data_IF_564560992037
#
_entry.id   IF_564560992037
#
_cell.length_a   1.000
_cell.length_b   1.000
_cell.length_c   1.000
_cell.angle_alpha   90.00
_cell.angle_beta   90.00
_cell.angle_gamma   90.00
#
_symmetry.space_group_name_H-M   'P 1'
#
loop_
_entity.id
_entity.type
_entity.pdbx_description
1 polymer ?
#
# COMPACT_ATOMS: atom_id res chain seq x y z
N UNK A 1 3.26 -38.88 -7.90
CA UNK A 1 3.36 -37.60 -9.04
C UNK A 1 2.75 -36.57 -9.28
N UNK A 2 1.57 -36.40 -8.83
CA UNK A 2 0.31 -35.36 -9.75
C UNK A 2 0.04 -34.55 -8.46
N UNK A 3 -0.01 -35.00 -7.16
CA UNK A 3 -0.43 -34.03 -6.14
C UNK A 3 0.34 -32.69 -5.81
N UNK A 4 1.02 -33.00 -5.86
CA UNK A 4 2.60 -31.94 -6.03
C UNK A 4 2.11 -30.68 -6.78
N UNK A 5 1.65 -30.58 -8.27
CA UNK A 5 1.43 -29.69 -9.37
C UNK A 5 -0.16 -29.23 -8.69
N UNK A 6 -0.93 -29.96 -8.34
CA UNK A 6 -2.65 -29.35 -7.45
C UNK A 6 -1.95 -28.67 -6.21
N UNK A 7 -1.53 -29.00 -5.50
CA UNK A 7 -0.98 -27.72 -4.54
C UNK A 7 -0.26 -26.91 -4.55
N UNK A 8 0.15 -27.00 -5.83
CA UNK A 8 1.11 -25.48 -5.89
C UNK A 8 0.34 -24.48 -7.02
N UNK A 9 -0.42 -24.73 -7.72
CA UNK A 9 -1.51 -24.56 -8.89
C UNK A 9 -2.19 -23.06 -8.15
N UNK A 10 -2.74 -22.92 -6.90
CA UNK A 10 -3.34 -22.16 -5.99
C UNK A 10 -2.16 -20.83 -5.52
N UNK A 11 -0.47 -20.97 -5.43
CA UNK A 11 0.21 -20.40 -5.40
C UNK A 11 0.69 -19.94 -6.50
N UNK A 12 0.91 -20.29 -7.58
CA UNK A 12 0.92 -19.68 -8.98
C UNK A 12 -0.21 -19.06 -9.62
N UNK A 13 -1.37 -19.40 -9.21
CA UNK A 13 -2.82 -18.56 -9.56
C UNK A 13 -2.58 -17.31 -8.69
N UNK A 14 -2.05 -17.08 -7.83
CA UNK A 14 -2.40 -16.35 -6.53
C UNK A 14 -1.00 -15.32 -7.36
N UNK A 15 0.41 -15.83 -7.36
CA UNK A 15 1.49 -15.06 -7.65
C UNK A 15 1.00 -14.51 -9.22
N UNK A 16 -0.08 -14.62 -10.20
CA UNK A 16 0.08 -14.59 -11.43
C UNK A 16 -1.30 -13.21 -11.43
N UNK A 17 -2.49 -13.22 -10.81
CA UNK A 17 -3.45 -12.44 -10.27
C UNK A 17 -2.63 -11.14 -9.58
N UNK A 18 -2.00 -11.28 -8.80
CA UNK A 18 -1.49 -10.34 -8.11
C UNK A 18 -0.60 -9.51 -9.31
N UNK A 19 0.02 -10.06 -10.01
CA UNK A 19 1.12 -9.64 -11.00
C UNK A 19 0.27 -8.87 -11.79
N UNK A 20 -0.86 -9.53 -12.35
CA UNK A 20 -1.94 -8.77 -13.67
C UNK A 20 -2.38 -7.22 -12.49
N UNK A 21 -2.50 -7.33 -11.74
CA UNK A 21 -3.66 -6.69 -10.61
C UNK A 21 -2.46 -5.17 -10.81
N UNK A 22 -0.85 -5.83 -10.14
CA UNK A 22 0.08 -4.72 -10.16
C UNK A 22 0.37 -4.02 -11.37
N UNK A 23 0.09 -4.70 -12.72
CA UNK A 23 0.72 -4.24 -14.08
C UNK A 23 -0.53 -3.23 -14.55
N UNK A 24 -2.18 -3.78 -13.99
CA UNK A 24 -3.20 -3.57 -14.36
C UNK A 24 -3.36 -1.72 -14.05
N UNK A 25 -2.14 -1.41 -12.29
CA UNK A 25 -2.60 -0.66 -11.17
C UNK A 25 -1.54 0.73 -11.97
N UNK A 26 -0.78 0.13 -12.47
CA UNK A 26 0.30 0.70 -13.13
C UNK A 26 -0.09 1.60 -14.05
N UNK A 27 -0.44 0.66 -15.14
CA UNK A 27 -1.40 1.29 -16.25
C UNK A 27 -2.62 2.48 -16.08
N UNK A 28 -3.63 1.69 -15.51
CA UNK A 28 -4.24 2.73 -14.67
C UNK A 28 -3.85 4.39 -14.49
N UNK A 29 -2.92 4.43 -13.42
CA UNK A 29 -1.82 5.18 -12.51
C UNK A 29 -1.37 6.33 -13.55
N UNK A 30 -0.81 5.51 -14.85
CA UNK A 30 -0.05 6.52 -16.07
C UNK A 30 -1.04 6.77 -16.61
N UNK A 31 -2.52 6.40 -16.78
CA UNK A 31 -3.46 7.01 -17.60
C UNK A 31 -3.95 8.01 -16.57
N UNK A 32 -3.91 8.82 -15.71
CA UNK A 32 -4.31 9.49 -14.98
C UNK A 32 -5.73 8.58 -14.27
N UNK A 33 -5.62 7.56 -13.71
CA UNK A 33 -6.89 7.01 -13.47
C UNK A 33 -6.73 6.67 -11.82
N UNK A 34 -7.76 7.01 -10.81
CA UNK A 34 -7.72 6.39 -9.58
C UNK A 34 -7.81 4.87 -9.71
N UNK A 35 -6.96 4.11 -8.77
CA UNK A 35 -7.03 2.81 -8.10
C UNK A 35 -7.04 2.86 -6.98
N UNK A 36 -7.22 1.02 -6.49
CA UNK A 36 -7.10 0.77 -4.98
C UNK A 36 -6.00 -0.28 -4.79
N UNK A 37 -4.86 -0.05 -3.80
CA UNK A 37 -4.63 -0.97 -3.75
C UNK A 37 -4.37 -1.81 -2.47
N UNK A 38 -4.26 -3.22 -2.09
CA UNK A 38 -4.77 -3.94 -0.91
C UNK A 38 -3.62 -3.75 0.01
N UNK A 39 -3.67 -2.74 1.06
CA UNK A 39 -2.78 -2.74 2.40
C UNK A 39 -3.34 -2.91 3.35
N UNK A 40 -2.62 -3.31 4.94
CA UNK A 40 -2.78 -3.17 5.67
C UNK A 40 -2.14 -1.91 6.83
N UNK A 41 -2.84 -1.26 7.22
CA UNK A 41 -1.84 -0.17 8.49
C UNK A 41 -2.18 0.18 9.51
N UNK A 42 -1.35 0.25 10.47
CA UNK A 42 -1.68 0.96 11.57
C UNK A 42 -1.02 2.09 12.17
N UNK A 43 -1.52 2.82 13.17
CA UNK A 43 -0.86 3.92 13.63
C UNK A 43 -1.33 4.63 14.72
N UNK A 44 -0.62 4.68 15.54
CA UNK A 44 -1.03 5.38 17.28
C UNK A 44 -1.75 6.65 17.08
N UNK A 45 -1.60 6.91 15.85
CA UNK A 45 -2.44 8.65 16.25
C UNK A 45 -3.91 8.54 16.86
N UNK A 46 -4.58 9.78 17.26
CA UNK A 46 -5.86 9.63 17.25
C UNK A 46 -6.89 8.59 16.91
N UNK A 47 -7.99 8.65 16.65
CA UNK A 47 -8.78 7.66 15.60
C UNK A 47 -8.05 6.57 14.92
N UNK A 48 -6.89 5.77 14.99
CA UNK A 48 -6.24 4.98 14.61
C UNK A 48 -6.60 3.95 15.75
N UNK A 49 -6.40 2.59 14.55
CA UNK A 49 -5.76 0.96 15.00
C UNK A 49 -4.64 1.28 15.46
N UNK A 50 -4.40 0.67 17.06
CA UNK A 50 -2.64 0.10 17.22
C UNK A 50 -2.17 -1.23 16.64
N UNK A 51 -2.76 -1.60 16.22
CA UNK A 51 -2.77 -2.96 15.80
C UNK A 51 -3.31 -2.75 14.23
N UNK A 52 -2.25 -3.61 13.37
CA UNK A 52 -2.76 -3.42 11.83
C UNK A 52 -4.47 -4.27 11.08
N UNK A 53 -4.87 -3.08 10.52
CA UNK A 53 -5.52 -3.60 9.90
C UNK A 53 -6.08 -3.75 8.49
N UNK A 54 -6.79 -4.41 8.42
CA UNK A 54 -6.51 -5.06 6.55
C UNK A 54 -7.92 -3.99 5.96
N UNK A 55 -6.95 -3.38 4.76
CA UNK A 55 -8.16 -2.02 4.15
C UNK A 55 -7.79 -2.38 3.22
N UNK A 56 -7.63 -1.09 2.07
CA UNK A 56 -7.11 -0.63 0.73
C UNK A 56 -6.75 1.05 0.95
N UNK A 57 -5.68 1.35 -0.07
CA UNK A 57 -5.24 2.44 -0.42
C UNK A 57 -5.77 2.86 -1.35
N UNK A 58 -7.03 4.04 -1.48
CA UNK A 58 -7.36 4.52 -2.76
C UNK A 58 -6.40 5.26 -3.39
N UNK A 59 -5.89 5.51 -4.78
CA UNK A 59 -5.00 6.69 -4.92
C UNK A 59 -5.53 7.02 -6.08
N UNK A 60 -5.57 8.68 -5.80
CA UNK A 60 -6.34 9.29 -7.20
C UNK A 60 -4.67 9.79 -7.74
N UNK A 61 -4.11 9.69 -8.87
CA UNK A 61 -2.64 10.39 -9.34
C UNK A 61 -2.84 12.39 -9.29
N UNK A 62 -2.37 12.81 -8.77
CA UNK A 62 -2.14 14.10 -8.29
C UNK A 62 -3.35 15.06 -7.04
N UNK A 63 -3.54 14.07 -6.69
CA UNK A 63 -4.22 14.54 -5.50
C UNK A 63 -3.12 14.67 -3.98
N UNK A 64 -3.71 15.83 -3.44
CA UNK A 64 -2.84 15.88 -2.05
C UNK A 64 -3.14 15.15 -1.10
N UNK A 65 -4.32 13.82 -1.73
CA UNK A 65 -4.09 13.08 -0.02
C UNK A 65 -4.21 11.93 -0.74
N UNK A 66 -4.03 10.59 0.12
CA UNK A 66 -4.29 9.18 -0.38
C UNK A 66 -5.24 8.91 0.51
N UNK A 67 -6.59 8.01 -0.18
CA UNK A 67 -7.34 7.70 1.28
C UNK A 67 -7.18 6.31 1.75
N UNK A 68 -7.14 5.98 3.11
CA UNK A 68 -6.88 4.60 3.75
C UNK A 68 -8.20 4.48 3.92
N UNK A 69 -8.77 2.97 3.13
CA UNK A 69 -10.56 3.03 3.47
C UNK A 69 -10.23 1.28 4.49
N UNK A 70 -10.71 1.72 5.77
CA UNK A 70 -11.37 0.79 7.11
C UNK A 70 -12.59 0.09 6.64
N UNK A 71 -12.07 -1.55 6.90
CA UNK A 71 -13.03 -2.25 6.69
C UNK A 71 -14.28 -1.57 7.75
N UNK A 72 -13.94 -1.62 8.53
CA UNK A 72 -14.82 -1.55 9.86
C UNK A 72 -15.08 0.30 10.13
N UNK A 73 -14.33 0.88 10.27
CA UNK A 73 -13.60 2.15 10.63
C UNK A 73 -14.27 3.15 10.05
N UNK A 74 -13.97 2.99 8.25
CA UNK A 74 -14.58 3.90 7.26
C UNK A 74 -12.93 4.52 6.48
N UNK A 75 -13.26 5.85 6.37
CA UNK A 75 -11.65 6.23 5.73
C UNK A 75 -10.91 7.33 6.12
N UNK A 76 -9.75 7.04 6.19
CA UNK A 76 -9.25 8.33 6.65
C UNK A 76 -8.11 8.74 5.62
N UNK A 77 -7.65 9.89 5.45
CA UNK A 77 -7.09 10.59 4.66
C UNK A 77 -5.71 11.01 4.71
N UNK A 78 -5.06 10.32 4.23
CA UNK A 78 -3.32 10.58 4.33
C UNK A 78 -2.73 11.47 3.66
N UNK A 79 -2.35 12.69 4.08
CA UNK A 79 -1.67 13.93 2.74
C UNK A 79 -0.29 12.91 2.61
N UNK A 80 0.05 13.80 0.90
CA UNK A 80 1.18 13.20 0.28
C UNK A 80 2.21 14.29 0.20
N UNK A 81 3.60 13.75 0.32
CA UNK A 81 4.35 14.76 -0.06
C UNK A 81 5.39 14.31 1.40
N UNK A 82 5.00 13.52 2.42
CA UNK A 82 6.00 12.74 3.39
C UNK A 82 7.05 12.37 3.06
N UNK A 83 7.83 11.73 3.73
CA UNK A 83 8.70 10.26 4.01
C UNK A 83 8.76 9.52 3.77
N UNK A 84 9.55 8.39 3.45
CA UNK A 84 8.87 6.93 3.84
C UNK A 84 10.41 6.44 4.62
N UNK A 85 10.43 5.48 5.59
CA UNK A 85 11.06 5.65 6.63
C UNK A 85 11.43 3.67 6.46
N UNK A 86 12.77 3.24 6.87
CA UNK A 86 12.23 1.60 6.59
C UNK A 86 11.17 1.28 8.42
N UNK A 87 10.96 0.15 8.22
CA UNK A 87 9.98 -0.37 9.39
C UNK A 87 10.90 -0.99 10.27
N UNK A 88 10.34 -0.53 11.41
CA UNK A 88 11.10 -0.72 12.80
C UNK A 88 11.74 -2.19 12.56
N UNK A 89 13.31 -2.44 13.17
CA UNK A 89 13.54 -3.94 12.52
C UNK A 89 13.10 -4.98 12.86
N UNK A 90 12.23 -5.41 14.61
CA UNK A 90 12.01 -6.02 14.69
C UNK A 90 10.41 -7.22 15.07
N UNK A 91 9.66 -6.62 13.85
CA UNK A 91 8.20 -7.47 13.77
C UNK A 91 8.18 -7.61 12.50
N UNK A 92 8.57 -7.31 11.33
CA UNK A 92 7.95 -7.01 10.02
C UNK A 92 8.26 -7.74 8.50
N UNK A 93 9.36 -8.45 8.63
CA UNK A 93 9.95 -9.26 7.31
C UNK A 93 8.94 -10.43 6.75
N UNK A 94 8.29 -10.06 6.64
CA UNK A 94 7.73 -11.30 5.12
C UNK A 94 8.08 -11.08 3.90
N UNK A 95 8.53 -11.96 3.31
CA UNK A 95 9.20 -11.59 1.88
C UNK A 95 8.29 -11.38 1.05
N UNK A 96 6.64 -11.53 1.26
CA UNK A 96 5.39 -11.17 0.32
C UNK A 96 5.09 -9.63 0.43
N UNK A 97 5.38 -9.23 1.89
CA UNK A 97 4.75 -8.15 2.62
C UNK A 97 5.81 -7.09 2.69
N UNK A 98 6.16 -6.08 2.10
CA UNK A 98 6.92 -4.90 2.32
C UNK A 98 6.26 -4.23 3.37
N UNK A 99 6.69 -4.02 4.47
CA UNK A 99 6.39 -2.68 5.73
C UNK A 99 6.93 -1.76 5.58
N UNK A 100 6.51 -0.17 5.46
CA UNK A 100 6.77 0.79 5.31
C UNK A 100 6.75 1.65 6.42
N UNK A 101 7.45 2.51 6.81
CA UNK A 101 6.87 3.67 7.90
C UNK A 101 6.85 4.75 7.13
N UNK A 102 5.57 5.51 6.73
CA UNK A 102 5.13 6.74 5.76
C UNK A 102 5.12 8.25 7.39
N UNK A 103 5.67 9.03 7.30
CA UNK A 103 5.76 9.87 8.09
C UNK A 103 5.23 11.36 7.08
N UNK A 104 4.04 11.47 7.41
CA UNK A 104 3.13 12.42 6.63
C UNK A 104 4.15 13.66 7.33
N UNK A 105 3.67 14.92 6.05
CA UNK A 105 4.25 16.22 6.00
C UNK A 105 3.95 17.07 7.14
N UNK A 106 4.44 18.14 7.56
CA UNK A 106 3.87 18.50 8.68
C UNK A 106 4.40 17.78 10.28
N UNK A 107 4.37 16.67 10.39
CA UNK A 107 4.94 15.92 11.44
C UNK A 107 4.21 15.21 11.98
N UNK A 108 4.32 14.69 13.05
CA UNK A 108 3.11 13.61 13.79
C UNK A 108 3.66 12.51 13.84
N UNK A 109 2.96 11.37 14.50
CA UNK A 109 3.10 10.15 14.30
C UNK A 109 3.28 9.56 13.33
N UNK A 110 4.28 8.21 12.63
CA UNK A 110 4.25 7.71 11.81
C UNK A 110 2.42 6.69 11.29
N UNK A 111 2.88 6.27 10.40
CA UNK A 111 1.69 5.31 9.82
C UNK A 111 2.32 4.21 9.24
N UNK A 112 2.08 3.03 9.64
CA UNK A 112 2.82 1.92 9.09
C UNK A 112 2.18 1.01 7.86
N UNK A 113 2.34 1.20 6.66
CA UNK A 113 1.95 0.44 5.87
C UNK A 113 2.65 -0.47 5.39
N UNK A 114 1.68 -1.92 5.09
CA UNK A 114 1.87 -2.98 5.05
C UNK A 114 1.73 -3.60 3.88
N UNK A 115 2.02 -3.75 2.41
CA UNK A 115 2.03 -4.03 1.13
C UNK A 115 2.55 -5.27 0.49
N UNK A 116 1.87 -5.91 -0.33
CA UNK A 116 2.33 -6.63 -1.45
C UNK A 116 3.95 -5.77 -1.82
N UNK A 117 5.41 -6.47 -2.08
CA UNK A 117 6.07 -6.36 -1.85
C UNK A 117 6.00 -5.24 -3.89
N UNK A 118 5.44 -5.70 -4.72
CA UNK A 118 4.95 -5.39 -5.63
C UNK A 118 4.33 -4.00 -5.76
N UNK A 119 3.85 -3.63 -5.10
CA UNK A 119 2.71 -2.38 -4.85
C UNK A 119 3.71 -1.31 -4.52
N UNK A 120 4.91 -1.73 -3.66
CA UNK A 120 6.03 -1.09 -2.76
C UNK A 120 6.27 0.50 -3.77
N UNK A 121 6.72 0.61 -5.10
CA UNK A 121 7.22 1.37 -5.71
C UNK A 121 5.65 2.09 -6.25
N UNK A 122 4.68 1.70 -6.21
CA UNK A 122 3.28 2.64 -6.80
C UNK A 122 3.12 3.00 -5.33
N UNK A 123 2.87 2.50 -4.29
CA UNK A 123 2.54 3.57 -3.33
C UNK A 123 3.78 4.68 -2.80
N UNK A 124 5.03 4.41 -3.11
CA UNK A 124 5.89 5.66 -2.66
C UNK A 124 5.63 6.43 -4.09
N UNK A 125 5.40 6.35 -5.38
CA UNK A 125 5.08 7.68 -6.20
C UNK A 125 4.05 8.26 -5.71
N UNK A 126 2.99 7.49 -5.36
CA UNK A 126 1.69 7.65 -5.07
C UNK A 126 1.41 8.85 -4.13
N UNK A 127 2.41 8.49 -2.53
CA UNK A 127 2.85 9.59 -1.54
C UNK A 127 4.03 10.17 -1.85
N UNK A 128 4.66 10.50 -2.70
CA UNK A 128 5.42 11.61 -3.34
C UNK A 128 4.67 12.62 -3.91
N UNK A 129 5.04 13.95 -3.78
CA UNK A 129 4.40 15.30 -3.92
C UNK A 129 3.65 15.51 -5.13
N UNK A 130 2.07 15.89 -5.57
CA UNK A 130 1.80 16.31 -6.52
C UNK A 130 2.52 16.42 -7.58
N UNK A 131 3.47 17.51 -7.54
CA UNK A 131 4.29 18.22 -8.09
C UNK A 131 5.36 16.82 -8.69
N UNK A 132 5.86 15.67 -7.81
CA UNK A 132 6.91 15.17 -8.55
C UNK A 132 6.22 14.05 -9.59
N UNK A 133 5.08 13.96 -9.71
CA UNK A 133 3.64 12.83 -10.17
C UNK A 133 3.56 13.45 -11.97
N UNK A 134 4.35 14.58 -12.21
CA UNK A 134 3.95 14.87 -13.85
C UNK A 134 4.66 14.06 -14.61
N UNK A 135 4.44 13.09 -15.53
CA UNK A 135 4.61 12.37 -16.27
C UNK A 135 4.29 13.45 -18.22
#
# INVERSE_FOLDING_TARGET
MGELIAELMPLFADGFVRRWHVARVRRRLAAGKPVRVPCSARSERPGWQRVYVNGRLGITPGAAAVSFGFRVLGHVDLPTGGTFHEPEPDTWHSQDWAATAYQPPGGGRPVYLQVDSRYLPVVHLAFARPETQKV
#
